data_IF_891230699586
#
_entry.id   IF_891230699586
#
_cell.length_a   1.000
_cell.length_b   1.000
_cell.length_c   1.000
_cell.angle_alpha   90.00
_cell.angle_beta   90.00
_cell.angle_gamma   90.00
#
_symmetry.space_group_name_H-M   'P 1'
#
loop_
_entity.id
_entity.type
_entity.pdbx_description
1 polymer ?
#
# COMPACT_ATOMS: atom_id res chain seq x y z
N UNK A 1 -51.64 -4.64 27.45
CA UNK A 1 -51.01 -2.64 27.49
C UNK A 1 -50.30 -2.35 26.18
N UNK A 2 -50.76 -2.43 24.81
CA UNK A 2 -50.59 -1.90 23.95
C UNK A 2 -49.44 -1.33 23.80
N UNK A 3 -47.95 -1.68 23.20
CA UNK A 3 -46.73 -0.25 23.50
C UNK A 3 -46.82 0.54 22.11
N UNK A 4 -47.06 1.49 21.96
CA UNK A 4 -47.77 2.57 21.49
C UNK A 4 -45.91 3.31 20.30
N UNK A 5 -46.08 2.05 19.21
CA UNK A 5 -44.50 2.43 18.43
C UNK A 5 -44.48 3.56 18.01
N UNK A 6 -45.46 4.43 17.71
CA UNK A 6 -45.40 5.71 16.79
C UNK A 6 -45.02 6.69 17.56
N UNK A 7 -44.34 7.00 18.80
CA UNK A 7 -43.25 7.56 19.31
C UNK A 7 -42.03 7.48 19.69
N UNK A 8 -41.69 6.83 18.93
CA UNK A 8 -39.77 6.36 18.83
C UNK A 8 -39.20 7.38 18.06
N UNK A 9 -38.59 8.07 19.06
CA UNK A 9 -37.82 8.98 18.42
C UNK A 9 -37.17 8.23 17.01
N UNK A 10 -37.18 8.59 15.48
CA UNK A 10 -36.07 8.27 14.48
C UNK A 10 -35.03 8.34 15.18
N UNK A 11 -34.25 7.03 14.98
CA UNK A 11 -32.57 6.88 15.36
C UNK A 11 -31.99 6.80 13.83
N UNK A 12 -31.66 8.53 13.93
CA UNK A 12 -31.66 8.87 12.77
C UNK A 12 -30.10 7.48 12.37
N UNK A 13 -30.13 7.26 11.14
CA UNK A 13 -29.32 6.39 10.62
C UNK A 13 -27.76 6.88 11.35
N UNK A 14 -26.80 6.30 11.70
CA UNK A 14 -25.63 6.88 11.93
C UNK A 14 -25.00 7.08 10.64
N UNK A 15 -25.31 7.85 10.04
CA UNK A 15 -24.35 8.79 8.90
C UNK A 15 -22.99 8.97 9.33
N UNK A 16 -21.84 8.16 9.02
CA UNK A 16 -20.45 8.01 9.06
C UNK A 16 -20.17 9.84 8.26
N UNK A 17 -20.49 10.58 9.37
CA UNK A 17 -20.26 12.12 9.22
C UNK A 17 -18.61 12.73 9.29
N UNK A 18 -17.94 11.73 8.81
CA UNK A 18 -16.52 11.84 8.00
C UNK A 18 -15.98 11.95 6.80
N UNK A 19 -17.02 12.99 6.04
CA UNK A 19 -16.22 13.50 5.10
C UNK A 19 -15.20 14.30 5.78
N UNK A 20 -13.63 14.01 5.32
CA UNK A 20 -12.84 14.68 5.82
C UNK A 20 -12.85 16.03 4.52
N UNK A 21 -13.43 16.91 4.49
CA UNK A 21 -13.69 17.68 3.58
C UNK A 21 -12.48 19.08 4.41
N UNK A 22 -12.56 18.62 4.90
CA UNK A 22 -11.09 19.61 6.03
C UNK A 22 -9.48 19.80 5.80
N UNK A 23 -9.58 18.88 4.53
CA UNK A 23 -7.79 18.37 4.05
C UNK A 23 -7.72 18.80 2.59
N UNK A 24 -8.52 19.80 2.15
CA UNK A 24 -7.78 20.29 0.85
C UNK A 24 -6.39 20.29 1.11
N UNK A 25 -5.45 20.99 1.86
CA UNK A 25 -4.87 21.52 1.78
C UNK A 25 -3.45 20.65 2.79
N UNK A 26 -3.44 19.65 2.89
CA UNK A 26 -3.03 18.38 3.55
C UNK A 26 -2.60 17.04 2.75
N UNK A 27 -1.44 16.85 2.05
CA UNK A 27 -1.57 15.68 1.16
C UNK A 27 -1.60 14.56 1.60
N UNK A 28 -1.45 14.55 3.21
CA UNK A 28 -1.01 13.16 3.84
C UNK A 28 -2.31 12.73 4.34
N UNK A 29 -3.18 13.94 4.56
CA UNK A 29 -4.44 13.66 5.22
C UNK A 29 -5.55 12.98 3.80
N UNK A 30 -5.46 13.56 2.51
CA UNK A 30 -6.06 13.44 1.46
C UNK A 30 -5.59 12.02 1.32
N UNK A 31 -4.31 11.69 1.53
CA UNK A 31 -3.76 10.08 1.40
C UNK A 31 -4.41 9.66 1.88
N UNK A 32 -4.68 9.40 3.47
CA UNK A 32 -5.15 8.85 4.35
C UNK A 32 -6.49 8.56 4.28
N UNK A 33 -7.39 9.60 3.90
CA UNK A 33 -8.84 9.72 3.09
C UNK A 33 -8.75 8.66 1.96
N UNK A 34 -7.70 8.57 1.42
CA UNK A 34 -7.93 7.69 -0.31
C UNK A 34 -7.62 6.61 0.29
N UNK A 35 -6.62 6.22 1.15
CA UNK A 35 -6.73 4.94 1.97
C UNK A 35 -7.92 4.69 2.40
N UNK A 36 -7.88 4.80 3.78
CA UNK A 36 -9.47 4.86 4.06
C UNK A 36 -10.91 4.43 3.24
N UNK A 37 -11.01 5.33 2.40
CA UNK A 37 -12.00 4.80 1.48
C UNK A 37 -11.77 3.58 0.72
N UNK A 38 -10.74 3.13 0.72
CA UNK A 38 -9.98 1.70 -0.51
C UNK A 38 -10.39 0.57 0.41
N UNK A 39 -10.06 0.92 2.01
CA UNK A 39 -10.30 -0.23 3.17
C UNK A 39 -11.61 -0.44 3.52
N UNK A 40 -12.30 0.85 3.62
CA UNK A 40 -13.82 0.17 3.96
C UNK A 40 -14.67 -0.30 2.79
N UNK A 41 -14.28 0.09 1.59
CA UNK A 41 -14.76 -0.60 0.06
C UNK A 41 -14.46 -1.80 -0.01
N UNK A 42 -13.39 -2.21 0.33
CA UNK A 42 -12.72 -3.82 0.60
C UNK A 42 -13.55 -4.45 1.70
N UNK A 43 -13.75 -3.82 2.71
CA UNK A 43 -14.03 -4.51 3.69
C UNK A 43 -15.63 -4.74 3.99
N UNK A 44 -16.31 -3.35 3.02
CA UNK A 44 -18.04 -3.54 2.69
C UNK A 44 -18.26 -4.74 1.57
N UNK A 45 -17.35 -5.63 0.86
CA UNK A 45 -17.40 -6.72 -0.46
C UNK A 45 -17.15 -7.40 0.54
N UNK A 46 -16.20 -7.73 1.31
CA UNK A 46 -16.13 -9.02 2.27
C UNK A 46 -17.59 -9.53 3.09
N UNK A 47 -17.78 -8.26 3.70
CA UNK A 47 -19.05 -8.35 4.53
C UNK A 47 -20.30 -8.73 4.10
N UNK A 48 -20.42 -8.09 2.78
CA UNK A 48 -21.66 -8.37 1.58
C UNK A 48 -21.57 -9.70 1.34
N UNK A 49 -20.24 -10.23 0.88
CA UNK A 49 -19.79 -11.37 0.21
C UNK A 49 -20.30 -12.46 1.29
N UNK A 50 -19.60 -12.57 2.41
CA UNK A 50 -20.40 -13.07 4.00
C UNK A 50 -21.34 -13.22 4.20
N UNK A 51 -22.15 -12.07 4.22
CA UNK A 51 -23.52 -12.23 4.32
C UNK A 51 -24.51 -13.23 3.42
N UNK A 52 -24.06 -12.63 2.30
CA UNK A 52 -24.74 -13.06 1.20
C UNK A 52 -24.35 -15.26 1.07
N UNK A 53 -23.17 -15.51 1.90
CA UNK A 53 -22.76 -17.02 2.14
C UNK A 53 -23.81 -17.60 2.94
N UNK A 54 -23.63 -16.32 3.93
CA UNK A 54 -24.32 -17.07 5.05
C UNK A 54 -25.47 -17.00 5.11
N UNK A 55 -26.34 -16.51 4.32
CA UNK A 55 -27.94 -16.17 4.15
C UNK A 55 -28.11 -17.15 2.94
N UNK A 56 -27.54 -17.86 2.20
CA UNK A 56 -27.58 -19.24 1.07
C UNK A 56 -27.64 -20.34 1.77
N UNK A 57 -26.31 -20.59 2.49
CA UNK A 57 -26.41 -21.22 3.72
C UNK A 57 -27.58 -21.88 4.66
N UNK A 58 -28.17 -20.99 5.08
CA UNK A 58 -29.35 -20.86 6.09
C UNK A 58 -30.84 -21.24 4.95
N UNK A 59 -30.91 -20.56 3.66
CA UNK A 59 -31.91 -21.07 2.75
C UNK A 59 -32.09 -22.36 2.45
N UNK A 60 -30.88 -23.07 2.37
CA UNK A 60 -30.43 -24.41 2.20
C UNK A 60 -30.68 -25.57 3.60
N UNK A 61 -31.36 -25.23 4.37
CA UNK A 61 -31.72 -25.34 5.89
C UNK A 61 -33.57 -25.80 5.48
N UNK A 62 -34.39 -26.16 4.66
CA UNK A 62 -35.28 -27.03 4.39
C UNK A 62 -34.41 -27.89 4.37
N UNK A 63 -34.69 -29.72 5.55
CA UNK A 63 -34.20 -30.78 5.49
C UNK A 63 -34.92 -31.65 5.76
N UNK A 64 -34.89 -33.04 4.90
CA UNK A 64 -35.78 -34.01 5.21
C UNK A 64 -34.60 -34.85 6.18
N UNK A 65 -35.17 -34.75 7.49
CA UNK A 65 -34.38 -35.52 8.15
C UNK A 65 -35.19 -37.14 8.61
N UNK A 66 -34.61 -38.13 8.51
CA UNK A 66 -35.50 -39.37 8.94
C UNK A 66 -37.05 -39.20 7.87
N UNK A 67 -37.02 -38.80 6.45
CA UNK A 67 -38.19 -38.54 6.21
C UNK A 67 -39.25 -37.71 6.52
N UNK A 68 -38.76 -36.85 7.50
CA UNK A 68 -39.51 -36.00 7.98
C UNK A 68 -39.01 -34.80 7.53
N UNK A 69 -40.38 -33.30 6.88
CA UNK A 69 -39.85 -32.43 6.55
C UNK A 69 -39.29 -31.59 7.48
N UNK A 70 -38.16 -30.82 7.98
CA UNK A 70 -38.32 -29.80 9.20
C UNK A 70 -38.46 -28.64 8.43
N UNK A 71 -39.62 -27.49 8.86
CA UNK A 71 -39.61 -26.60 8.36
C UNK A 71 -38.75 -25.48 8.88
N UNK A 72 -38.10 -24.80 8.03
CA UNK A 72 -37.50 -23.45 8.00
C UNK A 72 -37.70 -22.77 9.89
N UNK A 73 -36.62 -22.93 10.41
CA UNK A 73 -36.76 -22.18 11.86
C UNK A 73 -36.64 -20.45 11.39
N UNK A 74 -37.43 -19.71 12.00
CA UNK A 74 -37.55 -18.11 11.66
C UNK A 74 -36.40 -18.00 12.09
N UNK A 75 -35.74 -16.83 11.32
CA UNK A 75 -34.63 -16.12 11.55
C UNK A 75 -35.18 -14.99 12.35
N UNK A 76 -33.90 -15.22 13.74
CA UNK A 76 -33.77 -13.94 14.45
C UNK A 76 -32.11 -13.93 14.60
N UNK A 77 -31.71 -13.96 12.96
CA UNK A 77 -30.05 -13.25 13.45
C UNK A 77 -30.36 -11.70 13.56
N UNK A 78 -31.44 -10.84 12.75
CA UNK A 78 -31.80 -9.43 13.27
C UNK A 78 -32.14 -8.84 14.44
N UNK A 79 -32.28 -9.84 15.24
CA UNK A 79 -32.48 -9.55 16.70
C UNK A 79 -30.85 -9.80 17.56
N UNK A 80 -29.60 -10.44 17.05
CA UNK A 80 -28.44 -9.91 17.49
C UNK A 80 -27.99 -8.85 17.51
N UNK A 81 -27.62 -8.52 18.50
CA UNK A 81 -26.68 -7.46 18.89
C UNK A 81 -26.41 -6.55 17.65
N UNK A 82 -26.52 -5.88 16.98
CA UNK A 82 -25.88 -4.73 16.42
C UNK A 82 -24.27 -4.30 16.18
N UNK A 83 -24.26 -4.37 17.61
CA UNK A 83 -22.86 -4.28 18.27
C UNK A 83 -21.74 -4.76 17.81
N UNK A 84 -22.56 -6.29 17.93
CA UNK A 84 -21.72 -7.73 17.60
C UNK A 84 -21.20 -7.50 15.64
N UNK A 85 -22.12 -7.09 15.14
CA UNK A 85 -21.64 -7.65 13.49
C UNK A 85 -20.61 -6.57 13.41
N UNK A 86 -19.92 -7.04 12.32
CA UNK A 86 -18.67 -6.27 11.63
C UNK A 86 -19.27 -4.92 11.35
N UNK A 87 -18.75 -3.98 11.13
CA UNK A 87 -19.03 -2.94 11.03
C UNK A 87 -18.51 -2.78 9.47
N UNK A 88 -18.79 -2.17 8.92
CA UNK A 88 -17.85 -1.59 7.36
C UNK A 88 -17.43 -0.50 7.25
N UNK A 89 -17.37 0.12 7.93
CA UNK A 89 -16.56 1.54 8.52
C UNK A 89 -15.40 0.97 9.16
N UNK A 90 -14.26 2.16 9.27
CA UNK A 90 -13.16 1.82 10.39
C UNK A 90 -13.61 2.52 11.93
N UNK A 91 -13.47 2.08 12.47
CA UNK A 91 -13.91 2.49 13.79
C UNK A 91 -12.08 3.56 14.28
N UNK A 92 -12.53 4.60 14.84
CA UNK A 92 -11.73 5.11 15.05
C UNK A 92 -10.42 5.01 15.23
N UNK A 93 -10.05 4.02 16.13
CA UNK A 93 -8.88 3.47 16.55
C UNK A 93 -7.98 3.04 15.41
N UNK A 94 -9.23 2.04 14.38
CA UNK A 94 -8.61 1.43 13.30
C UNK A 94 -8.13 2.89 11.99
N UNK A 95 -8.91 4.33 12.21
CA UNK A 95 -8.46 4.86 11.28
C UNK A 95 -7.31 5.78 12.17
N UNK A 96 -7.24 5.88 13.17
CA UNK A 96 -5.88 6.62 13.36
C UNK A 96 -4.61 5.47 13.50
N UNK A 97 -4.67 4.54 13.72
CA UNK A 97 -3.63 3.20 13.17
C UNK A 97 -3.15 3.65 11.81
N UNK A 98 -4.07 3.37 10.83
CA UNK A 98 -3.61 3.66 9.60
C UNK A 98 -3.11 5.01 9.26
N UNK A 99 -3.71 6.31 9.67
CA UNK A 99 -3.05 7.58 9.81
C UNK A 99 -1.47 7.31 10.38
N UNK A 100 -1.18 6.47 11.53
CA UNK A 100 0.11 6.45 12.15
C UNK A 100 0.95 5.93 11.13
N UNK A 101 0.62 4.81 10.49
CA UNK A 101 1.40 3.93 9.55
C UNK A 101 1.63 4.67 8.33
N UNK A 102 0.48 5.68 7.97
CA UNK A 102 1.18 5.98 6.80
C UNK A 102 2.74 7.86 7.34
N UNK A 103 2.13 8.15 8.74
CA UNK A 103 3.01 8.82 9.01
C UNK A 103 4.31 7.86 8.86
N UNK A 104 4.36 6.91 9.00
CA UNK A 104 5.87 6.38 8.75
C UNK A 104 6.22 6.26 7.19
N UNK A 105 6.02 6.57 6.56
CA UNK A 105 6.13 6.66 5.01
C UNK A 105 6.44 8.07 4.11
N UNK A 106 7.04 8.50 3.18
CA UNK A 106 7.25 9.01 2.50
C UNK A 106 6.54 9.36 2.12
N UNK A 107 6.24 10.77 1.28
CA UNK A 107 4.81 10.69 -0.27
C UNK A 107 5.81 10.34 -1.42
N UNK A 108 6.68 10.57 -1.80
CA UNK A 108 7.45 9.44 -2.80
C UNK A 108 7.08 7.84 -2.64
N UNK A 109 6.76 7.79 -1.73
CA UNK A 109 6.65 5.83 -1.63
C UNK A 109 5.15 5.10 -1.57
N UNK A 110 4.22 6.61 -1.23
CA UNK A 110 2.77 6.46 -1.90
C UNK A 110 2.57 5.74 -2.84
N UNK A 111 2.86 5.99 -4.24
CA UNK A 111 2.45 5.04 -5.38
C UNK A 111 2.81 3.81 -5.06
N UNK A 112 4.21 3.08 -4.24
CA UNK A 112 4.72 2.17 -4.40
C UNK A 112 3.79 1.01 -3.25
N UNK A 113 3.22 1.84 -2.03
CA UNK A 113 2.60 1.08 -0.73
C UNK A 113 1.00 1.25 -2.03
N UNK A 114 0.38 2.06 -2.37
CA UNK A 114 -0.70 1.83 -3.61
C UNK A 114 -0.87 0.25 -4.09
N UNK A 115 0.38 -0.19 -4.94
CA UNK A 115 0.40 -0.76 -5.91
C UNK A 115 0.78 -1.98 -5.24
N UNK A 116 1.92 -1.83 -3.99
CA UNK A 116 1.47 -3.57 -3.53
C UNK A 116 0.62 -3.66 -2.83
N UNK A 117 -0.10 -2.42 -2.11
CA UNK A 117 -1.04 -3.05 -1.35
C UNK A 117 -2.34 -3.91 -1.91
N UNK A 118 -2.67 -3.18 -3.14
CA UNK A 118 -3.75 -3.28 -4.13
C UNK A 118 -3.27 -4.40 -4.70
N UNK A 119 -2.16 -5.01 -4.60
CA UNK A 119 -2.03 -6.63 -5.34
C UNK A 119 -2.28 -7.80 -3.74
N UNK A 120 -2.13 -6.92 -2.88
CA UNK A 120 -2.36 -8.07 -1.33
C UNK A 120 -3.54 -8.25 -1.27
N UNK A 121 -4.23 -6.94 -1.49
CA UNK A 121 -6.09 -7.11 -1.33
C UNK A 121 -6.81 -8.18 -1.71
N UNK A 122 -6.17 -8.60 -3.02
CA UNK A 122 -7.11 -9.30 -3.95
C UNK A 122 -6.97 -10.99 -3.07
N UNK A 123 -6.31 -11.40 -2.39
CA UNK A 123 -5.79 -12.02 -1.33
C UNK A 123 -6.68 -12.64 -0.32
N UNK A 124 -7.10 -10.57 0.32
CA UNK A 124 -7.54 -10.70 1.34
C UNK A 124 -9.38 -11.02 1.59
N UNK A 125 -9.27 -12.37 2.58
CA UNK A 125 -10.61 -12.51 2.68
C UNK A 125 -11.42 -11.92 4.53
N UNK A 126 -11.03 -11.49 5.40
CA UNK A 126 -11.54 -11.07 6.61
C UNK A 126 -11.22 -9.32 6.60
N UNK A 127 -11.88 -8.92 7.47
CA UNK A 127 -11.52 -7.49 8.00
C UNK A 127 -10.13 -7.29 8.47
N UNK A 128 -9.92 -7.97 9.26
CA UNK A 128 -8.71 -7.70 10.01
C UNK A 128 -7.57 -8.23 9.10
N UNK A 129 -7.15 -8.83 8.33
CA UNK A 129 -6.54 -9.09 7.26
C UNK A 129 -6.13 -7.94 6.04
N UNK A 130 -7.36 -6.81 5.96
CA UNK A 130 -6.96 -6.09 5.28
C UNK A 130 -6.46 -4.88 6.11
N UNK A 131 -6.38 -5.06 6.98
CA UNK A 131 -5.55 -3.96 7.92
C UNK A 131 -3.86 -4.52 8.08
N UNK A 132 -4.26 -5.62 8.23
CA UNK A 132 -3.05 -6.22 8.64
C UNK A 132 -1.50 -6.16 7.60
N UNK A 133 -2.54 -6.45 6.34
CA UNK A 133 -2.01 -6.68 5.41
C UNK A 133 -0.97 -5.46 4.70
N UNK A 134 -2.01 -4.11 5.13
CA UNK A 134 -1.61 -2.89 4.75
C UNK A 134 -0.44 -2.76 5.74
N UNK A 135 -0.61 -3.01 7.49
CA UNK A 135 0.54 -2.46 8.19
C UNK A 135 1.57 -3.62 7.59
N UNK A 136 1.61 -4.72 6.98
CA UNK A 136 2.84 -5.23 6.49
C UNK A 136 3.20 -4.86 5.21
N UNK A 137 2.79 -4.07 4.45
CA UNK A 137 3.10 -3.11 3.47
C UNK A 137 4.10 -2.32 3.51
N UNK A 138 2.91 -1.75 4.62
CA UNK A 138 3.96 -0.67 5.11
C UNK A 138 5.36 -0.99 6.23
N UNK A 139 5.36 -1.88 6.76
CA UNK A 139 6.35 -2.17 7.18
C UNK A 139 7.83 -3.13 6.09
N UNK A 140 7.13 -3.34 5.02
CA UNK A 140 8.07 -3.92 4.00
C UNK A 140 8.65 -2.90 3.39
N UNK A 141 8.18 -1.29 2.84
CA UNK A 141 8.62 -0.39 2.54
C UNK A 141 9.43 -0.07 3.33
N UNK A 142 9.64 -0.04 4.81
CA UNK A 142 10.51 0.50 6.01
C UNK A 142 11.41 -0.56 5.75
N UNK A 143 11.25 -1.78 5.52
CA UNK A 143 12.76 -2.71 5.77
C UNK A 143 13.24 -2.53 4.75
N UNK A 144 12.40 -2.43 3.28
CA UNK A 144 13.47 -1.91 1.90
C UNK A 144 14.48 -0.68 2.21
N UNK A 145 13.93 0.18 2.87
CA UNK A 145 15.03 1.83 3.01
C UNK A 145 15.95 1.27 4.33
N UNK A 146 15.69 0.49 5.55
CA UNK A 146 17.10 -0.25 5.87
C UNK A 146 17.97 -0.94 5.37
N UNK A 147 17.58 -2.20 4.35
CA UNK A 147 18.88 -2.63 3.18
C UNK A 147 19.26 -1.89 2.86
N UNK A 148 18.91 -0.68 2.24
CA UNK A 148 19.38 0.45 1.38
C UNK A 148 20.08 1.06 1.97
N UNK A 149 20.09 1.40 3.12
CA UNK A 149 20.99 2.01 4.46
C UNK A 149 22.22 0.84 4.01
N UNK A 150 23.40 1.25 4.08
CA UNK A 150 24.50 0.79 3.67
C UNK A 150 24.49 0.40 5.62
N UNK A 151 23.76 -0.88 5.90
CA UNK A 151 24.51 -1.57 7.21
C UNK A 151 25.75 -1.33 7.27
N UNK A 152 26.18 -0.29 8.80
CA UNK A 152 27.19 -0.07 9.11
C UNK A 152 28.68 -1.57 8.75
N UNK A 153 28.39 -2.26 7.89
CA UNK A 153 29.77 -2.98 7.52
C UNK A 153 31.07 -2.16 7.21
N UNK A 154 31.86 -2.83 8.87
CA UNK A 154 33.07 -1.52 8.93
C UNK A 154 33.50 -1.09 8.27
N UNK A 155 33.68 0.34 8.09
CA UNK A 155 34.91 1.15 7.30
C UNK A 155 35.84 0.74 6.76
N UNK A 156 36.38 -0.45 7.59
CA UNK A 156 37.54 -1.43 7.56
C UNK A 156 36.87 -2.00 5.94
N UNK A 157 36.36 -2.85 5.98
CA UNK A 157 35.49 -4.30 5.02
C UNK A 157 36.17 -3.89 3.81
N UNK A 158 35.68 -1.94 3.39
CA UNK A 158 35.47 -1.39 2.40
C UNK A 158 36.57 -0.94 2.08
N UNK A 159 37.66 -0.57 2.76
CA UNK A 159 38.82 0.09 3.04
C UNK A 159 40.08 -1.53 2.01
N UNK A 160 39.38 -2.80 3.05
CA UNK A 160 39.96 -3.62 2.49
C UNK A 160 39.71 -3.78 0.77
N UNK A 161 38.41 -3.86 0.89
CA UNK A 161 37.92 -4.55 -0.92
C UNK A 161 38.39 -3.45 -1.59
N UNK A 162 38.68 -1.90 -1.17
CA UNK A 162 39.14 -0.70 -2.16
C UNK A 162 40.89 -0.86 -2.34
N UNK A 163 41.22 -1.37 -1.61
CA UNK A 163 43.08 -1.47 -1.31
C UNK A 163 43.11 -2.83 -2.16
N UNK A 164 42.39 -3.80 -2.06
CA UNK A 164 42.59 -5.08 -2.64
C UNK A 164 42.72 -5.09 -4.47
N UNK A 165 41.43 -4.02 -4.53
CA UNK A 165 41.38 -3.67 -6.21
C UNK A 165 42.08 -3.12 -6.81
N UNK A 166 43.16 -2.24 -6.00
CA UNK A 166 44.26 -1.22 -6.35
C UNK A 166 45.36 -2.01 -6.38
N UNK A 167 45.73 -2.78 -5.57
CA UNK A 167 47.02 -3.78 -5.29
C UNK A 167 46.67 -5.00 -6.52
N UNK A 168 45.61 -5.20 -7.06
CA UNK A 168 45.04 -5.97 -8.49
C UNK A 168 45.73 -5.35 -9.75
N UNK A 169 45.32 -4.23 -9.33
CA UNK A 169 45.42 -3.08 -10.56
C UNK A 169 47.06 -3.16 -10.90
N UNK A 170 47.94 -2.92 -10.28
CA UNK A 170 49.20 -3.27 -10.29
C UNK A 170 49.47 -4.35 -10.63
N UNK A 171 49.39 -5.20 -10.13
CA UNK A 171 50.16 -6.57 -10.43
C UNK A 171 49.45 -7.48 -11.66
N UNK A 172 48.55 -7.08 -12.42
CA UNK A 172 48.28 -7.64 -13.95
C UNK A 172 48.23 -6.59 -14.81
N UNK A 173 49.32 -5.18 -14.93
CA UNK A 173 49.89 -4.86 -15.94
C UNK A 173 50.64 -5.75 -16.90
N UNK A 174 51.00 -7.21 -16.30
CA UNK A 174 51.57 -8.03 -17.11
C UNK A 174 50.56 -9.78 -17.14
N UNK A 175 49.57 -9.54 -18.30
CA UNK A 175 49.00 -10.34 -18.74
C UNK A 175 47.79 -9.83 -19.50
N UNK A 176 48.45 -9.50 -20.84
CA UNK A 176 46.90 -9.59 -21.39
C UNK A 176 46.59 -10.67 -22.01
N UNK A 177 45.22 -10.64 -21.36
CA UNK A 177 43.98 -11.55 -22.14
C UNK A 177 42.69 -10.66 -21.89
N UNK A 178 42.06 -10.24 -22.80
CA UNK A 178 40.54 -9.82 -22.72
C UNK A 178 39.52 -10.63 -21.89
N UNK A 179 38.81 -10.31 -21.31
CA UNK A 179 37.22 -10.94 -20.66
C UNK A 179 36.67 -9.55 -20.33
N UNK A 180 35.72 -9.62 -20.95
CA UNK A 180 34.42 -8.69 -20.86
C UNK A 180 34.07 -8.44 -19.54
N UNK A 181 34.60 -7.32 -18.50
CA UNK A 181 34.47 -7.08 -17.22
C UNK A 181 33.15 -6.53 -17.81
N UNK A 182 31.63 -6.44 -17.19
CA UNK A 182 30.70 -6.02 -16.83
C UNK A 182 30.53 -4.80 -16.36
N UNK A 183 31.26 -3.59 -16.69
CA UNK A 183 31.72 -2.53 -16.13
C UNK A 183 30.12 -1.39 -16.27
N UNK A 184 29.03 -1.73 -14.75
CA UNK A 184 28.39 -0.97 -14.45
C UNK A 184 28.54 0.55 -14.73
N UNK A 185 28.13 0.91 -16.22
CA UNK A 185 28.02 2.44 -15.91
C UNK A 185 27.16 3.55 -14.99
N UNK A 186 27.80 4.35 -14.68
CA UNK A 186 26.72 5.37 -13.97
C UNK A 186 26.85 6.40 -14.97
N UNK A 187 25.85 6.94 -15.19
CA UNK A 187 25.22 7.91 -16.24
C UNK A 187 24.72 8.95 -15.29
N UNK A 188 25.93 10.21 -14.87
CA UNK A 188 25.87 11.43 -14.22
C UNK A 188 25.31 12.44 -15.42
N UNK A 189 23.79 12.74 -15.19
CA UNK A 189 23.41 13.71 -16.15
C UNK A 189 23.84 15.08 -15.48
N UNK A 190 25.26 15.38 -16.64
CA UNK A 190 24.83 16.86 -16.38
C UNK A 190 24.03 18.13 -17.57
N UNK A 191 23.80 18.72 -17.07
CA UNK A 191 22.62 19.94 -17.96
C UNK A 191 23.28 19.87 -19.20
N UNK A 192 24.80 20.26 -18.99
CA UNK A 192 25.48 20.49 -20.32
C UNK A 192 26.20 19.60 -21.39
N UNK A 193 25.96 18.23 -20.65
CA UNK A 193 26.73 17.30 -21.16
C UNK A 193 26.29 15.51 -21.08
N UNK A 194 25.26 15.23 -21.92
CA UNK A 194 25.15 13.74 -21.36
C UNK A 194 26.75 13.13 -22.43
N UNK A 195 27.51 12.56 -21.51
CA UNK A 195 28.29 11.66 -21.45
C UNK A 195 27.66 10.64 -21.53
N UNK A 196 27.83 9.74 -22.80
CA UNK A 196 27.61 8.33 -23.06
C UNK A 196 28.88 7.54 -22.92
N UNK A 197 28.48 5.91 -22.69
CA UNK A 197 29.23 5.35 -22.30
C UNK A 197 30.88 4.94 -23.03
N UNK A 198 30.39 5.67 -23.98
CA UNK A 198 32.11 5.48 -25.24
C UNK A 198 32.68 6.79 -24.75
N UNK A 199 32.61 7.48 -23.90
CA UNK A 199 33.33 8.84 -23.96
C UNK A 199 33.22 9.79 -24.87
N UNK A 200 32.32 9.53 -25.35
CA UNK A 200 31.36 10.45 -26.62
C UNK A 200 30.25 11.50 -25.85
N UNK A 201 30.86 12.53 -25.96
CA UNK A 201 29.76 13.81 -25.43
C UNK A 201 28.90 14.24 -26.41
N UNK A 202 27.69 13.85 -25.74
CA UNK A 202 26.71 14.46 -27.03
C UNK A 202 26.26 15.82 -26.65
N UNK A 203 26.45 16.71 -26.86
CA UNK A 203 26.67 18.03 -26.58
C UNK A 203 24.40 18.66 -27.20
N UNK A 204 23.97 18.70 -26.34
CA UNK A 204 22.58 19.37 -26.71
C UNK A 204 22.38 20.78 -27.61
N UNK A 205 21.83 20.36 -29.23
CA UNK A 205 21.35 21.69 -29.82
C UNK A 205 20.81 22.65 -29.27
N UNK A 206 21.02 24.20 -29.36
CA UNK A 206 20.61 24.98 -28.28
C UNK A 206 19.05 25.37 -28.64
N UNK A 207 18.09 24.59 -29.06
CA UNK A 207 16.96 24.53 -29.77
C UNK A 207 16.22 23.89 -28.75
N UNK A 208 16.98 22.23 -28.52
CA UNK A 208 16.51 21.51 -27.84
C UNK A 208 17.06 21.53 -26.08
N UNK A 209 18.09 22.95 -25.89
CA UNK A 209 18.39 23.36 -24.53
C UNK A 209 17.07 24.51 -24.29
N UNK A 210 16.25 25.49 -24.90
CA UNK A 210 15.61 26.22 -24.69
C UNK A 210 14.08 25.12 -24.51
N UNK A 211 14.22 24.17 -25.20
CA UNK A 211 12.65 23.35 -24.44
C UNK A 211 13.10 22.61 -23.36
N UNK A 212 14.15 22.26 -23.08
CA UNK A 212 14.50 21.24 -21.69
C UNK A 212 14.14 22.76 -20.67
N UNK A 213 15.43 23.35 -20.62
CA UNK A 213 14.73 25.09 -19.74
C UNK A 213 13.17 25.73 -19.30
N UNK A 214 12.56 25.22 -20.63
CA UNK A 214 10.87 26.02 -20.47
C UNK A 214 10.38 25.11 -20.08
N UNK A 215 10.55 23.24 -20.08
CA UNK A 215 10.21 22.06 -19.28
C UNK A 215 10.70 21.99 -17.26
N UNK A 216 11.51 22.87 -17.50
CA UNK A 216 11.68 23.06 -15.87
C UNK A 216 11.49 24.29 -15.61
N UNK A 217 11.46 25.22 -16.07
CA UNK A 217 10.80 26.71 -15.60
C UNK A 217 9.03 26.53 -15.74
N UNK A 218 8.72 25.54 -15.70
CA UNK A 218 7.25 25.21 -15.22
C UNK A 218 6.86 24.57 -13.65
N UNK A 219 8.14 23.66 -13.20
CA UNK A 219 8.23 23.26 -12.54
C UNK A 219 8.47 24.02 -11.35
#
# INVERSE_FOLDING_TARGET
MTTNFSNRKRVEPFVPTHFYYSSINDPQKIFTDIITGEMERKIGEILEKKEKEENEKKNSQGKVINGVYQKKEPDYGWLMDSKLKERKNLSFLEYSHVSDLIEKTTSSEWNVLIDLWGWELDSVTTRNEVIKTFEECVYKIISNRLQLLPSSASVDDVAISMKQLMDKEESEKDYSFETNSMKTSFTTLSVDTLLTSNNESIQLKDDAKKKFYKVMDIV
#
